data_IF_925792976342
#
_entry.id   IF_925792976342
#
_cell.length_a   1.000
_cell.length_b   1.000
_cell.length_c   1.000
_cell.angle_alpha   90.00
_cell.angle_beta   90.00
_cell.angle_gamma   90.00
#
_symmetry.space_group_name_H-M   'P 1'
#
loop_
_entity.id
_entity.type
_entity.pdbx_description
1 polymer ?
#
# COMPACT_ATOMS: atom_id res chain seq x y z
N UNK A 1 0.79 -4.44 14.17
CA UNK A 1 1.95 -3.44 12.71
C UNK A 1 0.96 -1.99 12.35
N UNK A 2 -0.05 -2.44 11.96
CA UNK A 2 -1.07 -1.19 11.53
C UNK A 2 -1.24 -0.35 13.14
N UNK A 3 -1.48 -0.43 13.91
CA UNK A 3 -1.49 0.05 15.29
C UNK A 3 -0.15 0.72 15.51
N UNK A 4 0.76 -0.11 15.53
CA UNK A 4 1.82 0.08 16.31
C UNK A 4 2.96 1.15 14.99
N UNK A 5 2.65 1.00 13.87
CA UNK A 5 3.44 1.49 12.51
C UNK A 5 2.81 2.47 12.09
N UNK A 6 1.45 2.37 12.36
CA UNK A 6 0.34 2.75 11.65
C UNK A 6 0.12 3.13 9.89
N UNK A 7 1.36 1.95 9.62
CA UNK A 7 1.20 1.43 8.16
C UNK A 7 0.30 0.16 7.99
N UNK A 8 0.01 0.03 6.93
CA UNK A 8 -0.96 -1.00 6.01
C UNK A 8 0.34 -2.08 6.06
N UNK A 9 0.39 -3.20 5.99
CA UNK A 9 1.12 -4.53 5.74
C UNK A 9 -0.02 -4.77 4.30
N UNK A 10 0.53 -6.05 3.34
CA UNK A 10 -0.04 -6.97 3.02
C UNK A 10 0.84 -7.89 2.69
N UNK A 11 0.05 -9.61 3.04
CA UNK A 11 0.87 -10.96 3.11
C UNK A 11 0.17 -11.64 1.99
N UNK A 12 0.82 -12.20 1.20
CA UNK A 12 -0.03 -13.35 0.25
C UNK A 12 1.00 -14.41 0.47
N UNK A 13 0.50 -15.43 0.24
CA UNK A 13 0.59 -16.83 -0.10
C UNK A 13 1.71 -17.31 -1.36
N UNK A 14 2.95 -16.82 -0.58
CA UNK A 14 3.83 -16.76 -1.98
C UNK A 14 3.72 -18.35 -2.84
N UNK A 15 3.15 -19.48 -1.98
CA UNK A 15 2.91 -21.08 -2.96
C UNK A 15 2.22 -20.20 -4.06
N UNK A 16 1.05 -19.91 -3.53
CA UNK A 16 0.12 -19.26 -4.75
C UNK A 16 0.34 -18.15 -5.60
N UNK A 17 1.66 -17.46 -5.51
CA UNK A 17 2.28 -16.28 -6.56
C UNK A 17 2.60 -17.38 -7.90
N UNK A 18 1.50 -17.45 -9.33
CA UNK A 18 2.29 -17.37 -10.48
C UNK A 18 3.59 -17.08 -10.87
N UNK A 19 4.84 -17.62 -11.00
CA UNK A 19 5.96 -17.46 -11.92
C UNK A 19 6.46 -16.60 -10.77
N UNK A 20 6.66 -16.47 -9.63
CA UNK A 20 7.48 -16.21 -8.80
C UNK A 20 7.48 -14.67 -8.79
N UNK A 21 6.79 -13.65 -9.29
CA UNK A 21 6.85 -12.53 -9.64
C UNK A 21 5.49 -12.04 -9.47
N UNK A 22 5.48 -10.76 -8.47
CA UNK A 22 4.57 -9.82 -8.86
C UNK A 22 4.94 -8.54 -9.43
N UNK A 23 3.81 -8.29 -9.77
CA UNK A 23 4.01 -6.84 -11.12
C UNK A 23 3.04 -6.17 -10.32
N UNK A 24 3.18 -4.60 -10.19
CA UNK A 24 2.70 -3.12 -10.21
C UNK A 24 2.69 -2.57 -11.31
N UNK A 25 0.67 -2.87 -12.01
CA UNK A 25 0.54 -2.31 -13.03
C UNK A 25 -0.74 -2.13 -13.30
N UNK A 26 -0.75 -0.51 -13.75
CA UNK A 26 -2.69 -0.62 -14.38
C UNK A 26 -3.48 -1.88 -14.61
N UNK A 27 -4.50 -1.51 -14.48
CA UNK A 27 -5.32 -2.69 -14.56
C UNK A 27 -5.79 -2.91 -16.19
N UNK A 28 -6.04 -3.97 -16.77
CA UNK A 28 -6.87 -3.94 -17.66
C UNK A 28 -8.04 -3.56 -17.76
N UNK A 29 -8.72 -2.94 -18.90
CA UNK A 29 -10.29 -2.69 -18.85
C UNK A 29 -11.24 -3.54 -18.51
N UNK A 30 -12.00 -3.49 -17.53
CA UNK A 30 -13.02 -4.56 -17.45
C UNK A 30 -12.00 -5.91 -16.43
N UNK A 31 -10.82 -5.80 -15.95
CA UNK A 31 -10.24 -7.07 -15.09
C UNK A 31 -10.64 -6.85 -13.91
N UNK A 32 -11.43 -7.93 -13.61
CA UNK A 32 -11.76 -8.61 -12.39
C UNK A 32 -11.11 -8.93 -11.13
N UNK A 33 -11.50 -8.69 -9.95
CA UNK A 33 -10.83 -9.13 -9.08
C UNK A 33 -11.85 -9.71 -8.25
N UNK A 34 -11.64 -10.69 -7.71
CA UNK A 34 -12.40 -11.61 -6.75
C UNK A 34 -11.71 -10.95 -5.11
N UNK A 35 -12.39 -9.82 -4.28
CA UNK A 35 -11.41 -9.75 -3.24
C UNK A 35 -11.93 -10.32 -2.21
N UNK A 36 -10.99 -10.11 -0.60
CA UNK A 36 -10.92 -10.67 0.50
C UNK A 36 -11.99 -10.18 1.52
N UNK A 37 -12.67 -9.28 0.91
CA UNK A 37 -14.43 -9.10 1.26
C UNK A 37 -15.42 -10.08 0.68
N UNK A 38 -15.07 -10.81 -0.20
CA UNK A 38 -16.31 -11.91 -0.48
C UNK A 38 -16.84 -10.91 -1.81
N UNK A 39 -16.53 -9.77 -2.55
CA UNK A 39 -17.20 -9.39 -3.63
C UNK A 39 -16.13 -9.24 -4.77
N UNK A 40 -16.57 -8.96 -5.98
CA UNK A 40 -15.71 -9.11 -6.88
C UNK A 40 -15.67 -7.48 -7.58
N UNK A 41 -14.97 -7.04 -7.68
CA UNK A 41 -14.86 -5.58 -8.18
C UNK A 41 -13.85 -5.62 -10.01
N UNK A 42 -14.69 -4.43 -11.05
CA UNK A 42 -14.05 -4.89 -12.25
C UNK A 42 -13.64 -3.25 -12.25
N UNK A 43 -12.25 -3.35 -12.51
CA UNK A 43 -11.26 -2.71 -12.31
C UNK A 43 -11.32 -1.67 -14.02
N UNK A 44 -11.17 -0.48 -14.02
CA UNK A 44 -10.80 0.45 -15.66
C UNK A 44 -9.24 0.69 -15.32
N UNK A 45 -8.95 0.88 -16.31
CA UNK A 45 -7.61 1.23 -16.94
C UNK A 45 -6.63 2.61 -16.45
N UNK A 46 -7.43 2.95 -15.57
CA UNK A 46 -6.67 4.22 -14.06
C UNK A 46 -6.28 3.89 -13.42
N UNK A 47 -6.97 2.74 -13.04
CA UNK A 47 -6.84 1.83 -11.64
C UNK A 47 -5.18 0.99 -11.15
N UNK A 48 -4.95 1.19 -10.22
CA UNK A 48 -3.45 0.85 -9.93
C UNK A 48 -3.85 -1.17 -9.17
N UNK A 49 -3.63 -2.17 -9.96
CA UNK A 49 -2.94 -3.34 -9.24
C UNK A 49 -1.81 -4.00 -9.09
N UNK A 50 -1.89 -5.00 -7.91
CA UNK A 50 -0.90 -5.77 -8.00
C UNK A 50 -1.35 -7.16 -8.45
N UNK A 51 -0.46 -7.69 -8.84
CA UNK A 51 -0.73 -9.10 -9.39
C UNK A 51 0.28 -9.88 -10.08
N UNK A 52 -0.20 -11.26 -11.00
CA UNK A 52 1.28 -12.38 -11.40
C UNK A 52 1.10 -12.42 -12.66
N UNK A 53 1.33 -13.70 -13.25
CA UNK A 53 0.98 -14.15 -14.78
C UNK A 53 0.01 -14.48 -14.42
N UNK A 54 -1.17 -14.98 -14.28
CA UNK A 54 -2.49 -15.10 -14.10
C UNK A 54 -3.54 -13.98 -13.84
N UNK A 55 -2.57 -12.89 -13.66
CA UNK A 55 -3.70 -11.88 -13.42
C UNK A 55 -3.44 -10.80 -12.21
N UNK A 56 -4.64 -9.71 -12.28
CA UNK A 56 -4.57 -9.01 -10.95
C UNK A 56 -4.86 -9.69 -9.73
N UNK A 57 -4.32 -9.00 -8.91
CA UNK A 57 -4.83 -10.21 -7.34
C UNK A 57 -5.42 -8.83 -6.49
N UNK A 58 -4.41 -7.78 -6.29
CA UNK A 58 -4.97 -6.83 -5.37
C UNK A 58 -5.38 -5.42 -6.31
N UNK A 59 -6.08 -4.64 -5.45
CA UNK A 59 -5.88 -3.14 -5.91
C UNK A 59 -5.45 -2.34 -4.89
N UNK A 60 -4.13 -2.31 -5.41
CA UNK A 60 -2.80 -1.32 -4.95
C UNK A 60 -3.57 -0.34 -3.77
N UNK A 61 -3.21 -0.65 -2.36
CA UNK A 61 -3.63 0.55 -1.32
C UNK A 61 -4.93 0.68 -0.89
N UNK A 62 -5.60 -0.72 -1.24
CA UNK A 62 -7.19 -0.66 -1.09
C UNK A 62 -7.72 -1.90 -0.65
N UNK A 63 -7.56 -2.95 -1.19
CA UNK A 63 -7.96 -4.60 -0.97
C UNK A 63 -7.23 -4.95 -1.65
N UNK A 64 -7.05 -6.31 -0.65
CA UNK A 64 -6.39 -7.32 -1.34
C UNK A 64 -7.60 -8.47 -1.56
N UNK A 65 -6.84 -9.44 -2.86
CA UNK A 65 -7.39 -10.63 -3.52
C UNK A 65 -7.27 -11.51 -2.86
N UNK A 66 -8.31 -12.69 -3.34
CA UNK A 66 -8.34 -13.96 -2.32
C UNK A 66 -7.70 -14.89 -2.72
N UNK A 67 -7.05 -15.02 -4.25
CA UNK A 67 -6.39 -16.02 -4.97
C UNK A 67 -4.93 -16.14 -3.99
N UNK A 68 -4.55 -15.00 -4.38
CA UNK A 68 -3.36 -15.29 -2.90
C UNK A 68 -3.26 -15.32 -2.22
N UNK A 69 -4.52 -14.68 -1.12
CA UNK A 69 -4.69 -14.97 0.20
C UNK A 69 -4.19 -15.58 1.36
N UNK A 70 -3.22 -15.68 2.33
CA UNK A 70 -3.53 -16.51 3.07
C UNK A 70 -4.34 -16.96 3.91
N UNK A 71 -3.95 -18.85 4.16
CA UNK A 71 -4.56 -19.13 4.73
C UNK A 71 -4.05 -19.82 5.87
N UNK A 72 -5.04 -21.19 6.67
CA UNK A 72 -4.32 -21.64 7.63
C UNK A 72 -3.42 -22.97 7.51
N UNK A 73 -3.01 -23.12 6.27
CA UNK A 73 -2.10 -24.45 5.31
C UNK A 73 -0.97 -23.32 4.73
N UNK A 74 -1.34 -21.71 4.81
CA UNK A 74 0.03 -21.23 4.26
C UNK A 74 1.42 -21.25 4.81
N UNK A 75 2.79 -21.04 4.13
CA UNK A 75 3.84 -21.70 4.86
C UNK A 75 4.39 -20.36 4.64
N UNK A 76 4.66 -20.48 3.19
CA UNK A 76 5.86 -19.31 2.88
C UNK A 76 4.85 -17.87 2.56
N UNK A 77 5.66 -16.77 3.35
CA UNK A 77 4.86 -15.33 3.14
C UNK A 77 5.83 -14.56 1.55
N UNK A 78 4.82 -14.19 1.23
CA UNK A 78 5.18 -12.50 0.25
C UNK A 78 4.88 -11.38 1.18
N UNK A 79 5.63 -10.15 1.82
CA UNK A 79 4.96 -9.28 2.67
C UNK A 79 5.40 -8.09 1.77
N UNK A 80 4.37 -7.09 1.65
CA UNK A 80 4.21 -6.24 0.70
C UNK A 80 4.33 -5.18 1.69
N UNK A 81 4.98 -4.14 1.34
CA UNK A 81 5.62 -2.79 2.06
C UNK A 81 5.56 -1.74 0.73
N UNK A 82 4.77 -1.11 0.62
CA UNK A 82 4.43 0.07 -0.42
C UNK A 82 3.90 1.14 0.26
N UNK A 83 4.44 1.82 -0.87
CA UNK A 83 3.96 3.87 -0.89
C UNK A 83 3.22 3.66 -2.29
N UNK A 84 1.70 3.68 -2.56
CA UNK A 84 1.14 4.80 -3.42
C UNK A 84 0.73 5.67 -3.56
N UNK A 85 0.69 6.24 -5.07
CA UNK A 85 -0.01 7.64 -4.74
C UNK A 85 -1.40 7.86 -4.51
N UNK A 86 -1.20 9.20 -3.53
CA UNK A 86 -2.51 9.06 -2.57
C UNK A 86 -4.09 9.52 -3.71
N UNK A 87 -3.49 9.92 -4.43
CA UNK A 87 -4.40 10.22 -5.45
C UNK A 87 -5.36 9.26 -6.20
N UNK A 88 -4.03 8.37 -7.00
CA UNK A 88 -4.90 7.34 -7.76
C UNK A 88 -5.57 6.52 -6.42
N UNK A 89 -5.60 6.08 -5.00
CA UNK A 89 -5.95 5.27 -4.18
C UNK A 89 -7.34 5.88 -4.01
N UNK A 90 -7.27 7.54 -3.44
CA UNK A 90 -8.40 7.82 -3.80
C UNK A 90 -9.80 7.90 -4.51
N UNK A 91 -9.28 8.39 -5.38
CA UNK A 91 -9.85 8.08 -6.67
C UNK A 91 -10.68 6.29 -7.17
N UNK A 92 -9.80 5.72 -7.08
CA UNK A 92 -10.15 4.18 -6.94
C UNK A 92 -11.03 3.55 -6.41
N UNK A 93 -10.89 4.05 -4.99
CA UNK A 93 -11.67 3.55 -3.61
C UNK A 93 -12.77 4.23 -3.70
N UNK A 94 -12.86 5.54 -4.47
CA UNK A 94 -14.33 5.91 -4.08
C UNK A 94 -14.96 5.34 -5.57
N UNK A 95 -14.09 5.10 -6.50
CA UNK A 95 -14.91 4.67 -7.71
C UNK A 95 -15.78 3.15 -7.69
N UNK A 96 -14.95 2.45 -7.06
CA UNK A 96 -15.32 0.98 -6.64
C UNK A 96 -16.12 1.06 -5.27
N UNK A 97 -16.35 2.14 -4.55
CA UNK A 97 -17.06 2.28 -3.42
C UNK A 97 -16.51 1.55 -2.07
N UNK A 98 -14.87 1.18 -2.06
CA UNK A 98 -14.52 0.51 -1.04
C UNK A 98 -14.44 1.23 0.01
N UNK A 99 -14.46 1.46 1.36
CA UNK A 99 -14.02 1.74 2.60
C UNK A 99 -13.03 0.81 3.37
N UNK A 100 -11.98 0.93 3.68
CA UNK A 100 -10.58 -0.05 4.05
C UNK A 100 -9.65 0.71 4.70
N UNK A 101 -9.66 0.15 6.03
CA UNK A 101 -8.07 0.97 6.85
C UNK A 101 -7.01 1.05 5.98
N UNK A 102 -6.63 0.25 4.79
CA UNK A 102 -5.34 0.38 4.05
C UNK A 102 -5.44 2.13 3.21
N UNK A 103 -6.67 1.98 2.35
CA UNK A 103 -7.44 2.76 1.76
C UNK A 103 -7.31 4.19 2.32
N UNK A 104 -7.88 4.25 4.06
CA UNK A 104 -7.92 5.88 4.64
C UNK A 104 -6.31 5.98 4.86
N UNK A 105 -5.63 5.20 5.04
CA UNK A 105 -4.40 5.62 5.52
C UNK A 105 -3.27 6.34 3.91
N UNK A 106 -3.59 5.31 2.55
CA UNK A 106 -2.42 5.87 2.01
C UNK A 106 -3.42 7.01 0.95
N UNK A 107 -4.72 7.14 0.97
CA UNK A 107 -4.96 8.13 0.59
C UNK A 107 -5.22 9.82 1.15
N UNK A 108 -5.01 9.60 2.08
CA UNK A 108 -3.92 10.35 3.39
C UNK A 108 -2.33 10.81 2.99
N UNK A 109 -1.68 10.01 2.56
CA UNK A 109 -0.59 9.79 2.15
C UNK A 109 0.49 9.37 3.10
N UNK A 110 0.92 8.29 3.04
CA UNK A 110 2.50 7.65 3.92
C UNK A 110 3.99 8.37 3.41
N UNK A 111 4.45 8.21 5.00
CA UNK A 111 5.81 8.16 4.69
C UNK A 111 6.73 7.46 3.65
N UNK A 112 7.47 8.14 2.72
CA UNK A 112 7.91 7.44 1.32
C UNK A 112 8.86 6.63 1.38
N UNK A 113 9.76 7.29 3.21
CA UNK A 113 10.80 6.72 3.48
C UNK A 113 11.15 5.26 4.10
N UNK A 114 9.99 5.57 4.78
CA UNK A 114 9.28 4.04 5.87
C UNK A 114 9.71 2.63 5.06
N UNK A 115 8.99 2.46 3.68
CA UNK A 115 9.55 1.27 3.28
C UNK A 115 10.75 0.61 3.91
N UNK A 116 11.62 0.97 3.53
CA UNK A 116 13.15 1.14 3.72
C UNK A 116 13.80 0.62 4.92
N UNK A 117 13.51 1.36 5.66
CA UNK A 117 13.46 1.42 7.25
C UNK A 117 12.88 0.14 7.55
N UNK A 118 11.69 0.03 7.92
CA UNK A 118 10.88 -0.83 8.45
C UNK A 118 10.65 -2.33 7.87
N UNK A 119 11.14 -2.31 6.53
CA UNK A 119 11.30 -3.65 6.30
C UNK A 119 11.82 -4.95 6.95
N UNK A 120 12.94 -4.46 7.32
CA UNK A 120 13.97 -5.23 8.30
C UNK A 120 13.04 -5.56 9.74
N UNK A 121 12.15 -4.75 10.24
CA UNK A 121 11.93 -4.55 11.73
C UNK A 121 10.14 -5.32 11.66
N UNK A 122 10.02 -5.04 10.48
CA UNK A 122 8.26 -6.31 9.96
C UNK A 122 8.81 -7.26 9.84
N UNK A 123 9.94 -7.76 8.86
CA UNK A 123 10.31 -9.15 9.10
C UNK A 123 10.62 -10.29 10.28
N UNK A 124 11.40 -9.26 10.78
CA UNK A 124 11.85 -9.83 12.51
C UNK A 124 10.12 -9.74 13.21
N UNK A 125 9.56 -9.01 13.17
CA UNK A 125 8.35 -9.09 14.07
C UNK A 125 7.71 -10.60 13.91
N UNK A 126 7.53 -10.74 12.11
CA UNK A 126 6.72 -11.60 12.10
C UNK A 126 7.09 -13.00 12.61
N UNK A 127 8.86 -13.24 12.24
CA UNK A 127 9.66 -14.23 12.31
C UNK A 127 9.44 -14.88 14.22
N UNK A 128 9.35 -13.50 14.67
CA UNK A 128 9.77 -13.50 16.33
C UNK A 128 7.81 -14.37 16.59
N UNK A 129 6.40 -14.19 15.90
CA UNK A 129 5.88 -15.05 16.42
C UNK A 129 5.39 -15.75 15.67
N UNK A 130 5.62 -16.10 14.51
CA UNK A 130 4.90 -17.39 13.55
C UNK A 130 6.37 -18.18 13.45
N UNK A 131 7.51 -17.78 13.74
CA UNK A 131 9.31 -18.57 13.33
C UNK A 131 9.34 -18.34 12.45
N UNK A 132 10.14 -19.44 11.81
CA UNK A 132 10.70 -19.42 10.09
C UNK A 132 11.76 -18.77 9.61
N UNK A 133 12.22 -18.53 8.82
CA UNK A 133 13.23 -17.85 7.84
C UNK A 133 12.74 -16.61 7.25
N UNK A 134 13.64 -15.72 7.33
CA UNK A 134 13.50 -14.14 6.93
C UNK A 134 14.61 -14.60 5.59
N UNK A 135 14.07 -14.12 4.54
CA UNK A 135 14.97 -14.20 3.14
C UNK A 135 15.17 -12.85 3.01
N UNK A 136 15.71 -12.32 1.88
CA UNK A 136 15.79 -11.26 1.37
C UNK A 136 15.10 -9.87 0.93
N UNK A 137 15.24 -8.74 1.25
CA UNK A 137 14.67 -7.86 1.03
C UNK A 137 14.82 -7.16 -0.60
N UNK A 138 13.58 -7.58 -1.34
CA UNK A 138 13.64 -6.32 -2.93
C UNK A 138 13.21 -5.26 -2.78
N UNK A 139 13.45 -4.13 -2.94
CA UNK A 139 12.82 -2.72 -3.33
C UNK A 139 13.01 -2.49 -4.49
N UNK A 140 12.06 -2.05 -5.51
CA UNK A 140 11.28 -1.66 -6.32
C UNK A 140 10.89 -0.51 -6.69
N UNK A 141 11.07 0.64 -7.60
CA UNK A 141 10.98 1.55 -7.78
C UNK A 141 11.73 2.77 -7.05
N UNK A 142 11.54 4.48 -7.60
CA UNK A 142 12.39 5.05 -6.65
C UNK A 142 11.42 5.85 -5.77
N UNK A 143 12.79 6.45 -5.05
CA UNK A 143 12.17 6.89 -3.58
C UNK A 143 11.19 7.97 -3.64
N UNK A 144 10.28 8.58 -2.77
CA UNK A 144 9.10 9.69 -2.72
C UNK A 144 10.28 10.96 -2.69
N UNK A 145 10.21 11.85 -3.47
CA UNK A 145 10.21 13.26 -3.05
C UNK A 145 9.78 13.90 -2.44
N UNK A 146 9.91 13.89 -1.25
CA UNK A 146 9.05 14.31 0.29
C UNK A 146 9.36 16.05 -0.02
N UNK A 147 10.44 16.49 0.06
CA UNK A 147 11.47 17.50 0.21
C UNK A 147 10.68 18.44 -0.50
N UNK A 148 10.11 19.92 0.18
CA UNK A 148 9.45 20.86 -0.60
C UNK A 148 9.69 22.23 -0.13
N UNK A 149 10.14 23.41 -0.82
CA UNK A 149 10.30 24.49 -0.04
C UNK A 149 8.89 25.28 -0.28
N UNK A 150 8.71 25.75 0.71
CA UNK A 150 7.34 27.11 0.43
C UNK A 150 7.81 28.01 0.85
N UNK A 151 7.27 28.98 -0.16
CA UNK A 151 7.47 30.19 0.76
C UNK A 151 6.40 30.67 1.48
N UNK A 152 7.03 31.07 3.15
CA UNK A 152 5.59 31.70 3.92
C UNK A 152 5.83 32.98 4.21
N UNK A 153 4.88 33.65 4.49
CA UNK A 153 4.41 35.13 4.15
C UNK A 153 3.91 35.94 5.74
N UNK A 154 4.71 35.84 7.01
CA UNK A 154 3.95 36.18 7.95
C UNK A 154 3.21 36.96 8.32
N UNK A 155 3.25 38.05 7.65
CA UNK A 155 2.00 39.09 7.60
C UNK A 155 0.67 39.11 6.81
N UNK A 156 0.80 37.82 6.03
CA UNK A 156 -0.48 37.31 5.73
C UNK A 156 -1.10 36.34 7.28
N UNK A 157 -0.50 35.71 8.05
CA UNK A 157 -0.42 35.21 8.97
C UNK A 157 -1.11 36.25 9.75
N UNK A 158 -0.53 37.44 10.12
CA UNK A 158 -1.57 38.27 10.92
C UNK A 158 -2.32 39.16 10.52
N UNK A 159 -2.44 38.94 9.47
CA UNK A 159 -3.70 39.38 8.54
C UNK A 159 -5.34 38.88 8.47
N UNK A 160 -5.05 37.39 8.90
CA UNK A 160 -6.02 36.74 8.48
C UNK A 160 -6.13 36.24 10.17
N UNK A 161 -5.19 36.30 11.27
CA UNK A 161 -5.63 35.64 12.53
C UNK A 161 -5.50 36.67 13.78
N UNK A 162 -4.87 37.55 13.26
CA UNK A 162 -5.06 38.60 14.07
C UNK A 162 -2.99 37.97 15.26
N UNK A 163 -2.88 36.83 14.86
CA UNK A 163 -1.88 36.72 15.79
C UNK A 163 -0.07 37.27 15.32
N UNK A 164 0.62 37.76 16.00
CA UNK A 164 1.92 38.37 15.64
C UNK A 164 2.95 37.10 15.94
N UNK A 165 3.33 36.46 14.95
CA UNK A 165 4.81 35.76 15.27
C UNK A 165 6.19 36.25 15.36
N UNK A 166 6.09 35.64 16.25
CA UNK A 166 8.19 36.48 16.60
C UNK A 166 9.38 35.89 15.43
N UNK A 167 10.13 36.87 15.10
CA UNK A 167 11.19 36.40 13.99
C UNK A 167 11.99 35.35 14.35
#
# INVERSE_FOLDING_TARGET
>A
IRDSLCRPLHAFDADKINGDKLFIRRAENEEKIFALNEKEYTCTSDMLVIGDRDGADDIAGIMGGQRTGISNTTKNLFLEIAVFDPVSVATTGRSLNIHSDARYRFERGLDGESPDSLSGYIARFVQKICGGEISHVVSVGDGVKWQRKITFNPELTRQLTGIELAH
#
